data_IF_898194593361
#
_entry.id   IF_898194593361
#
_cell.length_a   1.000
_cell.length_b   1.000
_cell.length_c   1.000
_cell.angle_alpha   90.00
_cell.angle_beta   90.00
_cell.angle_gamma   90.00
#
_symmetry.space_group_name_H-M   'P 1'
#
loop_
_entity.id
_entity.type
_entity.pdbx_description
1 polymer ?
#
# COMPACT_ATOMS: atom_id res chain seq x y z
N UNK A 1 -4.35 52.96 -15.81
CA UNK A 1 -4.54 51.46 -16.22
C UNK A 1 -3.88 50.95 -14.66
N UNK A 2 -4.73 50.95 -13.79
CA UNK A 2 -3.62 50.11 -12.49
C UNK A 2 -3.36 48.76 -12.63
N UNK A 3 -2.03 48.49 -12.17
CA UNK A 3 -1.74 47.01 -12.18
C UNK A 3 -2.50 45.78 -12.16
N UNK A 4 -3.85 46.08 -11.18
CA UNK A 4 -4.98 45.11 -11.24
C UNK A 4 -5.41 45.37 -12.89
N UNK A 5 -5.70 45.55 -13.43
CA UNK A 5 -6.16 45.76 -15.08
C UNK A 5 -5.50 44.91 -16.30
N UNK A 6 -4.00 45.18 -15.74
CA UNK A 6 -3.14 44.18 -16.77
C UNK A 6 -3.14 43.25 -15.91
N UNK A 7 -3.20 42.64 -14.93
CA UNK A 7 -3.54 41.42 -14.40
C UNK A 7 -4.79 40.15 -14.83
N UNK A 8 -5.48 41.05 -14.98
CA UNK A 8 -6.86 40.09 -15.38
C UNK A 8 -6.73 40.36 -17.25
N UNK A 9 -6.36 40.75 -18.04
CA UNK A 9 -5.94 40.72 -19.13
C UNK A 9 -5.08 39.61 -19.59
N UNK A 10 -4.06 39.13 -18.29
CA UNK A 10 -2.74 37.92 -19.05
C UNK A 10 -3.81 36.60 -19.08
N UNK A 11 -3.36 36.02 -20.08
CA UNK A 11 -4.25 34.30 -19.85
C UNK A 11 -3.25 33.34 -18.98
N UNK A 12 -4.37 32.18 -18.90
CA UNK A 12 -3.91 31.44 -18.24
C UNK A 12 -2.43 30.99 -18.13
N UNK A 13 -1.91 30.83 -19.22
CA UNK A 13 -0.25 30.63 -19.52
C UNK A 13 0.68 31.75 -18.72
N UNK A 14 0.36 33.24 -18.73
CA UNK A 14 1.00 33.95 -18.15
C UNK A 14 0.74 33.89 -16.62
N UNK A 15 -0.33 34.00 -16.45
CA UNK A 15 -0.45 33.56 -14.81
C UNK A 15 0.55 32.64 -14.17
N UNK A 16 0.88 31.80 -14.81
CA UNK A 16 0.84 30.23 -14.53
C UNK A 16 2.77 30.50 -14.92
N UNK A 17 3.00 30.60 -15.94
CA UNK A 17 4.28 31.52 -16.19
C UNK A 17 4.59 32.06 -14.95
N UNK A 18 4.18 33.44 -14.45
CA UNK A 18 4.55 33.91 -13.76
C UNK A 18 4.97 33.69 -12.72
N UNK A 19 4.07 32.64 -11.90
CA UNK A 19 3.58 31.80 -10.52
C UNK A 19 4.94 31.08 -10.68
N UNK A 20 5.47 30.17 -11.87
CA UNK A 20 6.38 29.14 -12.00
C UNK A 20 7.61 29.41 -12.21
N UNK A 21 7.87 30.79 -13.06
CA UNK A 21 8.83 31.14 -13.26
C UNK A 21 9.54 30.45 -14.91
N UNK A 22 10.62 30.09 -14.78
CA UNK A 22 11.45 29.86 -15.82
C UNK A 22 11.99 28.62 -15.98
N UNK A 23 11.74 27.84 -14.26
CA UNK A 23 11.96 26.46 -13.86
C UNK A 23 10.37 25.47 -14.55
N UNK A 24 9.54 25.86 -14.46
CA UNK A 24 8.53 25.03 -14.67
C UNK A 24 7.63 24.47 -13.14
N UNK A 25 7.79 23.36 -13.70
CA UNK A 25 7.05 22.42 -12.55
C UNK A 25 7.80 22.10 -11.61
N UNK A 26 9.35 21.80 -12.12
CA UNK A 26 10.74 20.76 -11.57
C UNK A 26 10.75 21.36 -9.80
N UNK A 27 10.87 22.40 -10.02
CA UNK A 27 11.13 23.18 -8.65
C UNK A 27 10.33 22.49 -7.36
N UNK A 28 8.48 22.48 -7.82
CA UNK A 28 7.72 21.59 -7.05
C UNK A 28 7.80 20.64 -7.02
N UNK A 29 8.51 19.71 -7.88
CA UNK A 29 8.61 17.67 -7.71
C UNK A 29 9.86 17.65 -6.67
N UNK A 30 10.60 18.65 -7.20
CA UNK A 30 11.79 18.13 -6.64
C UNK A 30 11.72 18.52 -4.74
N UNK A 31 11.21 19.47 -4.37
CA UNK A 31 10.54 19.90 -3.12
C UNK A 31 10.03 18.10 -2.47
N UNK A 32 8.85 18.06 -3.12
CA UNK A 32 7.94 17.19 -3.05
C UNK A 32 8.91 15.74 -2.93
N UNK A 33 9.97 15.22 -3.73
CA UNK A 33 10.38 14.15 -3.83
C UNK A 33 11.46 14.49 -2.16
N UNK A 34 11.73 15.23 -1.76
CA UNK A 34 12.41 15.04 -0.53
C UNK A 34 11.23 14.86 0.64
N UNK A 35 10.10 15.46 0.65
CA UNK A 35 8.51 15.08 1.55
C UNK A 35 8.55 13.83 1.70
N UNK A 36 8.93 12.68 0.08
CA UNK A 36 8.23 11.76 0.06
C UNK A 36 9.55 10.57 -0.27
N UNK A 37 10.76 10.88 0.13
CA UNK A 37 11.52 9.84 0.09
C UNK A 37 11.20 8.79 0.61
N UNK A 38 10.54 8.22 1.59
CA UNK A 38 10.40 7.31 1.91
C UNK A 38 8.64 6.36 1.88
N UNK A 39 8.92 5.70 1.23
CA UNK A 39 7.29 5.11 0.63
C UNK A 39 7.31 4.14 2.20
N UNK A 40 5.61 4.37 2.02
CA UNK A 40 4.97 3.47 3.30
C UNK A 40 4.70 1.83 2.59
N UNK A 41 5.80 1.63 1.79
CA UNK A 41 5.25 -0.26 1.85
C UNK A 41 6.86 -0.97 2.29
N UNK A 42 6.86 -1.26 3.63
CA UNK A 42 7.88 -1.80 4.50
C UNK A 42 7.82 -3.12 3.87
N UNK A 43 9.39 -3.06 3.48
CA UNK A 43 9.80 -4.32 2.95
C UNK A 43 9.89 -4.36 0.94
N UNK A 44 9.59 -3.75 1.08
CA UNK A 44 9.66 -3.28 -0.60
C UNK A 44 10.68 -2.24 -1.24
N UNK A 45 11.45 -2.40 -1.85
CA UNK A 45 12.21 -1.04 -2.22
C UNK A 45 12.07 -1.53 -3.80
N UNK A 46 12.62 0.04 -4.16
CA UNK A 46 12.77 0.38 -5.70
C UNK A 46 14.08 -0.63 -6.41
N UNK A 47 13.26 -1.08 -7.66
CA UNK A 47 14.09 -1.90 -8.38
C UNK A 47 15.27 -0.75 -8.93
N UNK A 48 16.62 -1.22 -8.50
CA UNK A 48 18.05 -0.77 -9.14
C UNK A 48 17.57 -0.19 -10.28
N UNK A 49 17.45 -1.21 -11.14
CA UNK A 49 17.17 -0.58 -13.16
C UNK A 49 15.88 -0.19 -13.25
N UNK A 50 15.22 -0.11 -14.28
CA UNK A 50 14.04 0.70 -14.88
C UNK A 50 14.25 -0.35 -15.58
N UNK A 51 12.88 -1.28 -16.30
CA UNK A 51 13.09 -2.19 -17.19
C UNK A 51 12.82 -1.06 -18.92
N UNK A 52 13.04 -1.47 -20.01
CA UNK A 52 12.79 -0.82 -20.89
C UNK A 52 11.52 -1.17 -21.98
N UNK A 53 11.12 -2.02 -21.13
CA UNK A 53 9.77 -2.41 -21.33
C UNK A 53 8.63 -3.04 -20.66
N UNK A 54 7.15 -2.63 -21.00
CA UNK A 54 6.20 -3.35 -19.66
C UNK A 54 6.35 -4.06 -19.45
N UNK A 55 7.20 -5.26 -19.29
CA UNK A 55 7.19 -6.55 -18.81
C UNK A 55 8.35 -6.52 -17.68
N UNK A 56 8.06 -7.30 -16.80
CA UNK A 56 9.00 -8.18 -15.76
C UNK A 56 9.83 -9.73 -16.29
N UNK A 57 10.96 -9.90 -15.48
CA UNK A 57 10.82 -11.29 -15.59
C UNK A 57 11.67 -11.45 -14.10
N UNK A 58 11.05 -12.27 -13.63
CA UNK A 58 11.95 -12.44 -12.13
C UNK A 58 12.27 -14.09 -11.94
N UNK A 59 13.18 -14.23 -11.15
CA UNK A 59 13.72 -15.55 -11.01
C UNK A 59 13.99 -15.86 -9.75
N UNK A 60 12.52 -16.76 -9.17
CA UNK A 60 12.80 -17.21 -7.93
C UNK A 60 13.88 -18.35 -7.41
N UNK A 61 14.75 -18.69 -6.97
CA UNK A 61 15.70 -19.38 -6.41
C UNK A 61 14.81 -20.29 -5.26
N UNK A 62 14.06 -21.65 -5.89
CA UNK A 62 13.87 -22.66 -4.57
C UNK A 62 14.55 -23.35 -3.80
N UNK A 63 14.90 -22.38 -2.92
CA UNK A 63 15.79 -23.07 -1.24
C UNK A 63 15.04 -23.87 -0.88
N UNK A 64 15.50 -25.41 -0.73
CA UNK A 64 14.94 -26.40 0.44
C UNK A 64 16.16 -27.04 1.29
N UNK A 65 15.65 -27.47 2.57
CA UNK A 65 16.95 -28.07 3.10
C UNK A 65 17.31 -29.27 2.37
N UNK A 66 18.86 -29.43 2.27
CA UNK A 66 19.14 -30.59 2.03
C UNK A 66 18.78 -31.70 2.36
N UNK A 67 18.12 -32.87 1.58
CA UNK A 67 18.11 -33.78 2.18
C UNK A 67 19.26 -34.96 2.77
N UNK A 68 19.25 -35.51 3.61
CA UNK A 68 20.20 -36.06 4.25
C UNK A 68 21.07 -37.32 3.17
N UNK A 69 22.03 -37.43 3.52
CA UNK A 69 22.94 -38.42 2.30
C UNK A 69 22.06 -39.79 2.60
N UNK A 70 22.20 -40.47 1.41
CA UNK A 70 21.89 -41.79 1.52
C UNK A 70 23.19 -42.73 1.83
N UNK A 71 22.26 -43.87 2.98
CA UNK A 71 23.26 -45.24 3.68
C UNK A 71 22.84 -45.66 2.29
N UNK A 72 24.36 -46.44 1.52
CA UNK A 72 24.54 -46.93 0.80
C UNK A 72 25.78 -48.14 1.03
N UNK A 73 25.67 -49.34 0.31
CA UNK A 73 27.04 -50.15 0.46
C UNK A 73 28.03 -49.82 -0.14
N UNK A 74 29.03 -50.53 0.23
CA UNK A 74 30.36 -50.11 0.00
C UNK A 74 30.39 -50.05 -1.35
N UNK A 75 29.79 -50.91 -2.22
CA UNK A 75 30.19 -50.76 -3.67
C UNK A 75 29.00 -50.24 -4.63
N UNK A 76 27.91 -49.14 -3.98
CA UNK A 76 26.75 -48.43 -4.37
C UNK A 76 27.24 -47.47 -4.59
N UNK A 77 25.94 -46.10 -5.29
CA UNK A 77 26.67 -44.65 -5.61
C UNK A 77 25.38 -44.33 -4.96
N UNK A 78 25.74 -43.36 -4.27
CA UNK A 78 24.15 -42.51 -3.79
C UNK A 78 23.54 -41.70 -4.97
N UNK A 79 21.99 -42.02 -4.50
CA UNK A 79 21.15 -41.05 -5.31
C UNK A 79 21.79 -39.68 -5.51
N UNK A 80 21.69 -39.21 -6.79
CA UNK A 80 21.95 -37.37 -7.39
C UNK A 80 21.26 -36.47 -6.50
N UNK A 81 21.32 -35.69 -5.81
CA UNK A 81 21.23 -34.31 -5.51
C UNK A 81 20.14 -33.79 -5.99
N UNK A 82 19.06 -33.99 -5.87
CA UNK A 82 18.39 -32.11 -6.83
C UNK A 82 18.69 -31.16 -6.77
N UNK A 83 19.51 -30.75 -7.96
CA UNK A 83 19.65 -29.21 -8.18
C UNK A 83 18.44 -28.70 -7.67
N UNK A 84 19.11 -27.38 -7.13
CA UNK A 84 17.64 -26.51 -6.51
C UNK A 84 16.80 -25.85 -7.74
N UNK A 85 15.86 -26.02 -7.78
CA UNK A 85 15.06 -25.61 -8.90
C UNK A 85 14.69 -23.92 -8.80
N UNK A 86 14.82 -23.67 -10.86
CA UNK A 86 14.37 -21.97 -10.07
C UNK A 86 13.36 -21.94 -10.94
N UNK A 87 12.33 -20.70 -10.61
CA UNK A 87 10.84 -20.41 -11.08
C UNK A 87 11.18 -18.95 -11.82
N UNK A 88 10.63 -19.03 -13.36
CA UNK A 88 10.38 -17.76 -13.57
C UNK A 88 9.50 -16.91 -13.72
N UNK A 89 8.90 -16.72 -13.19
CA UNK A 89 7.69 -15.73 -13.24
C UNK A 89 7.66 -14.35 -14.20
N UNK A 90 7.44 -13.98 -15.02
CA UNK A 90 6.93 -13.16 -16.24
C UNK A 90 5.40 -12.08 -16.26
N UNK A 91 5.21 -11.59 -16.14
CA UNK A 91 3.90 -10.61 -15.97
C UNK A 91 3.93 -9.16 -16.88
N UNK A 92 2.99 -8.20 -16.82
CA UNK A 92 2.84 -7.26 -17.55
C UNK A 92 3.19 -6.08 -16.16
N UNK A 93 3.90 -5.04 -16.03
CA UNK A 93 3.69 -3.96 -15.29
C UNK A 93 3.29 -3.07 -15.40
N UNK A 94 1.97 -2.85 -14.76
CA UNK A 94 0.30 -1.77 -15.14
C UNK A 94 0.87 -0.62 -15.21
N UNK A 95 0.44 0.82 -15.93
CA UNK A 95 0.67 1.63 -16.09
C UNK A 95 -0.45 2.22 -15.15
N UNK A 96 -0.39 3.43 -13.90
CA UNK A 96 -1.14 4.37 -13.70
C UNK A 96 -0.82 5.59 -14.02
N UNK A 97 -2.36 6.45 -14.38
CA UNK A 97 -2.18 7.91 -14.61
C UNK A 97 -3.42 8.93 -14.37
N UNK A 98 -2.59 9.50 -13.57
CA UNK A 98 -3.55 10.83 -13.01
C UNK A 98 -3.19 12.24 -13.48
N UNK A 99 -4.15 13.56 -13.73
CA UNK A 99 -3.86 14.26 -13.77
C UNK A 99 -4.68 15.32 -13.28
N UNK A 100 -4.61 16.65 -13.16
CA UNK A 100 -5.18 17.70 -12.53
C UNK A 100 -5.11 18.76 -13.73
N UNK A 101 -6.22 19.64 -13.78
CA UNK A 101 -6.60 20.87 -14.64
C UNK A 101 -6.73 22.00 -13.85
N UNK A 102 -6.41 23.45 -14.33
CA UNK A 102 -6.59 24.42 -13.81
C UNK A 102 -7.32 25.26 -14.87
N UNK A 103 -8.49 25.64 -14.77
CA UNK A 103 -9.25 26.67 -15.85
C UNK A 103 -8.82 27.89 -15.49
N UNK A 104 -9.18 28.73 -16.42
CA UNK A 104 -8.60 30.02 -16.25
C UNK A 104 -9.82 30.83 -15.70
N UNK A 105 -11.44 30.29 -15.42
CA UNK A 105 -12.36 30.84 -14.93
C UNK A 105 -12.11 30.41 -13.40
N UNK A 106 -11.83 29.59 -12.73
CA UNK A 106 -11.33 28.98 -11.33
C UNK A 106 -9.81 30.17 -11.24
N UNK A 107 -9.31 30.68 -11.70
CA UNK A 107 -8.09 31.56 -11.55
C UNK A 107 -8.87 32.68 -11.56
N UNK A 108 -9.20 33.03 -12.16
CA UNK A 108 -9.94 34.54 -12.25
C UNK A 108 -11.03 34.50 -11.16
N UNK A 109 -11.85 33.74 -11.03
CA UNK A 109 -12.94 33.87 -9.98
C UNK A 109 -12.17 34.15 -8.22
N UNK A 110 -10.95 33.35 -8.01
CA UNK A 110 -10.18 33.36 -7.22
C UNK A 110 -9.19 35.00 -6.93
N UNK A 111 -9.18 35.31 -7.89
CA UNK A 111 -8.58 36.38 -8.37
C UNK A 111 -9.69 38.05 -8.10
N UNK A 112 -10.81 37.51 -8.82
CA UNK A 112 -11.76 38.57 -8.11
C UNK A 112 -12.10 38.80 -6.78
N UNK A 113 -12.33 37.28 -6.28
CA UNK A 113 -11.99 37.15 -4.80
C UNK A 113 -10.86 37.99 -4.34
N UNK A 114 -9.84 37.93 -3.84
CA UNK A 114 -8.75 38.93 -3.54
C UNK A 114 -8.64 39.98 -3.41
N UNK A 115 -9.62 40.82 -4.78
CA UNK A 115 -9.74 41.85 -4.96
C UNK A 115 -10.61 42.43 -4.17
N UNK A 116 -11.81 41.56 -3.99
CA UNK A 116 -12.60 41.73 -2.55
C UNK A 116 -12.16 42.21 -1.98
N UNK A 117 -10.97 41.41 -1.02
CA UNK A 117 -10.66 41.59 0.83
C UNK A 117 -9.65 42.62 0.75
N UNK A 118 -9.36 43.53 -0.78
CA UNK A 118 -8.40 44.51 -0.68
C UNK A 118 -6.66 44.37 -0.26
N UNK A 119 -6.29 42.93 -0.67
CA UNK A 119 -4.60 42.62 -0.39
C UNK A 119 -4.10 43.04 -2.02
N UNK A 120 -2.91 43.82 -1.76
CA UNK A 120 -1.35 43.97 -2.40
C UNK A 120 -1.68 43.14 -3.37
N UNK A 121 -2.01 43.11 -4.46
CA UNK A 121 -2.27 41.78 -5.49
C UNK A 121 -1.07 41.86 -6.39
N UNK A 122 -0.03 41.91 -6.45
CA UNK A 122 1.32 40.87 -7.28
C UNK A 122 1.92 39.96 -6.32
N UNK A 123 2.35 40.28 -5.03
CA UNK A 123 2.77 38.99 -4.45
C UNK A 123 2.01 38.05 -4.55
N UNK A 124 0.77 37.65 -3.51
CA UNK A 124 -0.38 37.47 -3.47
C UNK A 124 -1.14 36.25 -4.59
N UNK A 125 -1.23 36.49 -6.00
CA UNK A 125 -1.52 36.26 -6.88
C UNK A 125 -0.74 34.95 -6.93
N UNK A 126 1.08 35.22 -7.11
CA UNK A 126 1.64 34.69 -7.52
C UNK A 126 1.84 33.90 -6.43
N UNK A 127 1.35 34.06 -4.86
CA UNK A 127 1.56 32.97 -4.33
C UNK A 127 1.14 31.75 -4.17
N UNK A 128 -0.51 32.69 -4.49
CA UNK A 128 -1.63 31.58 -4.28
C UNK A 128 -1.89 30.36 -5.96
N UNK A 129 -1.00 31.07 -7.35
CA UNK A 129 -1.04 30.21 -7.79
C UNK A 129 0.07 29.06 -7.80
N UNK A 130 1.31 29.34 -6.97
CA UNK A 130 2.00 28.46 -6.58
C UNK A 130 1.51 27.68 -5.59
N UNK A 131 0.68 28.01 -4.93
CA UNK A 131 0.30 26.96 -3.63
C UNK A 131 -0.94 26.16 -4.16
N UNK A 132 -1.62 26.75 -5.25
CA UNK A 132 -3.08 25.52 -5.80
C UNK A 132 -2.07 24.84 -6.83
N UNK A 133 -0.81 25.15 -7.20
CA UNK A 133 -0.18 24.00 -7.96
C UNK A 133 1.14 23.36 -7.26
N UNK A 134 1.15 23.85 -6.48
CA UNK A 134 1.88 22.39 -4.93
C UNK A 134 1.19 21.49 -4.86
N UNK A 135 -0.31 22.28 -4.09
CA UNK A 135 -1.14 21.61 -3.43
C UNK A 135 -1.63 20.18 -4.11
N UNK A 136 -1.67 20.83 -5.69
CA UNK A 136 -2.01 19.96 -6.45
C UNK A 136 -1.15 18.76 -6.90
N UNK A 137 0.45 19.19 -6.72
CA UNK A 137 1.12 17.99 -7.42
C UNK A 137 1.07 17.03 -6.34
N UNK A 138 1.14 18.10 -5.35
CA UNK A 138 1.44 17.33 -3.31
C UNK A 138 0.23 15.91 -3.27
N UNK A 139 -0.88 16.65 -3.83
CA UNK A 139 -2.21 15.62 -3.93
C UNK A 139 -1.88 13.84 -5.00
N UNK A 140 -1.31 14.54 -6.28
CA UNK A 140 -0.84 13.62 -6.91
C UNK A 140 0.31 12.89 -6.53
N UNK A 141 1.26 12.93 -6.10
CA UNK A 141 2.68 12.43 -5.61
C UNK A 141 1.99 11.39 -3.98
N UNK A 142 1.20 12.48 -3.28
CA UNK A 142 0.57 11.20 -2.24
C UNK A 142 -0.30 10.16 -2.83
N UNK A 143 -1.24 10.43 -3.93
CA UNK A 143 -2.07 9.51 -4.49
C UNK A 143 -1.36 8.42 -4.62
N UNK A 144 0.22 8.22 -5.60
CA UNK A 144 0.89 8.01 -6.11
C UNK A 144 1.61 6.67 -4.68
N UNK A 145 2.12 7.23 -3.77
CA UNK A 145 2.40 6.56 -2.26
C UNK A 145 1.43 5.77 -1.89
N UNK A 146 -0.20 6.09 -1.99
CA UNK A 146 -1.13 5.46 -1.48
C UNK A 146 -1.08 4.32 -2.29
N UNK A 147 -1.21 4.22 -3.60
CA UNK A 147 -1.22 3.17 -4.46
C UNK A 147 0.25 2.03 -4.25
N UNK A 148 1.10 2.76 -4.11
CA UNK A 148 2.01 1.59 -3.81
C UNK A 148 2.29 0.90 -2.41
N UNK A 149 1.79 1.65 -1.48
CA UNK A 149 1.01 1.04 -0.21
C UNK A 149 0.18 0.01 -0.47
N UNK A 150 -1.13 0.33 -1.34
CA UNK A 150 -2.22 -0.50 -1.37
C UNK A 150 -1.54 -1.83 -2.03
N UNK A 151 -1.02 -1.56 -3.24
CA UNK A 151 -0.31 -2.28 -4.08
C UNK A 151 0.20 -3.78 -3.28
N UNK A 152 1.34 -3.20 -2.38
CA UNK A 152 1.62 -3.89 -1.25
C UNK A 152 1.25 -4.86 -0.25
N UNK A 153 -0.28 -4.23 0.60
CA UNK A 153 -0.85 -4.50 1.32
C UNK A 153 -1.90 -5.59 0.57
N UNK A 154 -2.19 -5.14 -0.39
CA UNK A 154 -3.17 -6.50 -1.08
C UNK A 154 -1.92 -7.72 -1.23
N UNK A 155 -0.60 -7.32 -1.41
CA UNK A 155 0.33 -8.63 -2.35
C UNK A 155 0.54 -9.79 -0.89
N UNK A 156 0.22 -8.67 0.47
CA UNK A 156 1.04 -8.81 1.73
C UNK A 156 -0.07 -9.72 2.50
N UNK A 157 -1.24 -9.21 2.06
CA UNK A 157 -2.68 -9.86 3.15
C UNK A 157 -3.14 -10.99 2.33
N UNK A 158 -3.31 -10.90 0.77
CA UNK A 158 -3.98 -12.10 -0.04
C UNK A 158 -3.25 -13.32 -0.66
N UNK A 159 -1.72 -12.64 -0.95
CA UNK A 159 -1.03 -13.20 -1.71
C UNK A 159 -1.60 -12.85 -3.13
N UNK A 160 -2.27 -12.34 -3.58
CA UNK A 160 -2.76 -11.73 -4.90
C UNK A 160 -2.93 -9.95 -5.05
N UNK A 161 -2.54 -9.57 -6.48
CA UNK A 161 -3.35 -7.88 -6.14
C UNK A 161 -4.34 -8.31 -7.33
N UNK A 162 -5.56 -7.28 -6.53
CA UNK A 162 -6.40 -7.49 -7.58
C UNK A 162 -7.03 -5.66 -7.82
N UNK A 163 -7.12 -5.24 -8.93
CA UNK A 163 -7.45 -4.00 -9.57
C UNK A 163 -8.79 -3.71 -9.79
N UNK A 164 -10.08 -5.03 -9.53
CA UNK A 164 -11.25 -4.25 -9.50
C UNK A 164 -12.15 -3.55 -8.84
N UNK A 165 -12.00 -3.40 -7.20
CA UNK A 165 -12.48 -2.77 -6.59
C UNK A 165 -11.72 -1.40 -6.45
N UNK A 166 -10.51 -0.66 -6.70
CA UNK A 166 -10.37 0.65 -6.64
C UNK A 166 -10.01 1.32 -8.38
N UNK A 167 -10.07 0.19 -8.95
CA UNK A 167 -10.46 0.58 -10.81
C UNK A 167 -11.31 -0.32 -11.12
N UNK A 168 -12.83 0.21 -10.91
CA UNK A 168 -13.45 -0.72 -11.63
C UNK A 168 -13.97 -0.27 -12.49
N UNK A 169 -13.42 0.96 -13.98
CA UNK A 169 -14.04 1.13 -14.67
C UNK A 169 -12.32 0.75 -15.73
N UNK A 170 -11.73 0.53 -15.28
CA UNK A 170 -10.43 0.22 -16.07
C UNK A 170 -10.47 -0.65 -16.48
N UNK A 171 -9.97 -1.47 -17.86
CA UNK A 171 -9.76 -2.67 -18.91
C UNK A 171 -8.86 -3.59 -18.01
N UNK A 172 -7.77 -3.39 -17.22
CA UNK A 172 -7.78 -4.19 -16.24
C UNK A 172 -8.05 -4.56 -14.88
N UNK A 173 -8.95 -4.33 -14.83
CA UNK A 173 -9.92 -4.76 -13.54
C UNK A 173 -9.97 -6.29 -13.47
N UNK A 174 -10.01 -7.00 -14.14
CA UNK A 174 -10.56 -8.42 -14.04
C UNK A 174 -8.77 -9.39 -14.58
N UNK A 175 -7.77 -8.44 -14.52
CA UNK A 175 -6.09 -8.98 -13.82
C UNK A 175 -5.87 -9.05 -12.80
N UNK A 176 -5.39 -10.17 -12.50
CA UNK A 176 -5.11 -10.98 -11.11
C UNK A 176 -3.68 -10.91 -11.38
N UNK A 177 -2.77 -11.16 -10.60
CA UNK A 177 -1.51 -10.79 -10.37
C UNK A 177 -1.20 -12.18 -9.30
N UNK A 178 -0.94 -12.86 -9.34
CA UNK A 178 -0.70 -14.03 -8.22
C UNK A 178 0.97 -14.62 -8.14
N UNK A 179 1.25 -14.62 -6.98
CA UNK A 179 2.97 -14.71 -6.51
C UNK A 179 3.31 -15.61 -5.92
N UNK A 180 2.49 -16.56 -5.72
CA UNK A 180 2.69 -18.38 -5.19
C UNK A 180 2.65 -17.95 -3.59
N UNK A 181 2.49 -16.88 -2.92
CA UNK A 181 2.17 -17.01 -1.33
C UNK A 181 1.35 -18.13 -1.27
N UNK A 182 1.72 -18.93 0.06
CA UNK A 182 1.24 -20.13 0.62
C UNK A 182 -0.07 -19.26 1.11
N UNK A 183 -1.71 -19.77 0.49
CA UNK A 183 -2.56 -19.53 1.44
C UNK A 183 -3.17 -20.12 2.04
N UNK A 184 -3.86 -20.30 2.91
CA UNK A 184 -4.18 -21.37 3.84
C UNK A 184 -5.50 -21.24 4.14
N UNK A 185 -6.81 -21.19 3.60
CA UNK A 185 -7.85 -21.89 3.77
C UNK A 185 -8.72 -22.13 4.70
N UNK A 186 -8.10 -22.96 5.26
CA UNK A 186 -8.48 -24.10 5.98
C UNK A 186 -10.04 -23.68 7.28
N UNK A 187 -9.76 -22.21 7.33
CA UNK A 187 -11.29 -22.16 8.35
C UNK A 187 -12.38 -21.52 7.57
N UNK A 188 -12.37 -21.51 5.97
CA UNK A 188 -13.66 -21.68 5.47
C UNK A 188 -15.00 -21.69 6.25
N UNK A 189 -14.76 -22.47 7.52
CA UNK A 189 -16.41 -22.81 7.83
C UNK A 189 -17.00 -22.08 8.65
N UNK A 190 -17.81 -21.21 9.18
CA UNK A 190 -18.40 -20.29 10.38
C UNK A 190 -17.96 -20.46 11.40
N UNK A 191 -17.78 -22.21 11.62
CA UNK A 191 -17.87 -22.22 13.47
C UNK A 191 -16.16 -22.10 13.84
N UNK A 192 -15.13 -22.55 12.71
CA UNK A 192 -13.85 -21.96 13.02
C UNK A 192 -13.70 -20.33 12.93
N UNK A 193 -14.16 -19.60 11.92
CA UNK A 193 -14.36 -18.71 12.24
C UNK A 193 -13.82 -17.87 13.55
N UNK A 194 -12.99 -16.64 13.60
CA UNK A 194 -12.62 -15.93 14.98
C UNK A 194 -13.79 -14.99 14.87
N UNK A 195 -14.37 -14.45 13.52
CA UNK A 195 -15.59 -13.92 14.07
C UNK A 195 -16.59 -14.17 12.55
N UNK A 196 -17.95 -14.71 13.24
CA UNK A 196 -19.11 -14.67 12.25
C UNK A 196 -19.55 -13.59 11.56
N UNK A 197 -19.55 -12.80 12.10
CA UNK A 197 -20.27 -11.26 11.57
C UNK A 197 -19.26 -10.35 11.67
N UNK A 198 -18.54 -9.19 10.95
CA UNK A 198 -18.25 -7.89 11.41
C UNK A 198 -18.72 -7.02 12.40
N UNK A 199 -20.03 -7.17 12.31
CA UNK A 199 -20.83 -5.70 12.93
C UNK A 199 -21.24 -6.04 14.26
N UNK A 200 -21.17 -7.85 15.03
CA UNK A 200 -21.49 -7.57 15.76
C UNK A 200 -20.48 -8.28 17.42
N UNK A 201 -20.16 -8.06 18.25
CA UNK A 201 -19.34 -8.80 19.26
C UNK A 201 -19.94 -9.93 19.31
N UNK A 202 -21.02 -10.34 19.48
CA UNK A 202 -21.70 -11.33 20.07
C UNK A 202 -21.48 -13.01 18.93
N UNK A 203 -21.04 -12.42 17.90
CA UNK A 203 -20.83 -13.22 16.77
C UNK A 203 -19.45 -14.16 16.79
N UNK A 204 -18.54 -13.72 17.78
CA UNK A 204 -17.40 -15.07 17.64
C UNK A 204 -17.83 -16.64 17.22
N UNK A 205 -16.75 -16.56 16.89
CA UNK A 205 -17.01 -18.29 16.48
C UNK A 205 -16.56 -19.39 17.33
N UNK A 206 -17.61 -19.82 17.82
CA UNK A 206 -17.59 -20.56 19.35
C UNK A 206 -16.30 -21.67 19.31
N UNK A 207 -15.72 -22.14 18.17
CA UNK A 207 -15.14 -23.30 18.62
C UNK A 207 -13.49 -22.68 17.74
N UNK A 208 -13.62 -21.39 17.54
CA UNK A 208 -12.49 -20.53 17.21
C UNK A 208 -11.53 -20.57 18.20
N UNK A 209 -9.69 -20.42 18.14
CA UNK A 209 -8.67 -20.38 18.76
C UNK A 209 -7.77 -19.67 18.21
N UNK A 210 -8.06 -18.34 18.25
CA UNK A 210 -6.87 -17.82 17.01
C UNK A 210 -5.33 -17.76 17.70
N UNK A 211 -5.30 -17.79 18.74
CA UNK A 211 -3.90 -18.21 19.39
C UNK A 211 -3.47 -18.99 18.84
N UNK A 212 -4.09 -20.13 18.71
CA UNK A 212 -3.33 -21.87 18.23
C UNK A 212 -3.17 -21.93 16.62
N UNK A 213 -4.34 -20.53 16.33
CA UNK A 213 -4.23 -20.64 14.88
C UNK A 213 -3.16 -20.00 14.52
N UNK A 214 -2.52 -19.03 15.26
CA UNK A 214 -1.12 -18.22 14.70
C UNK A 214 -0.09 -18.79 15.18
N UNK A 215 -0.35 -19.77 16.05
CA UNK A 215 0.91 -20.42 16.37
C UNK A 215 1.09 -21.68 15.39
N UNK A 216 -0.29 -22.51 14.94
CA UNK A 216 -0.10 -23.48 13.81
C UNK A 216 0.38 -22.84 12.46
N UNK A 217 -0.25 -21.91 11.81
CA UNK A 217 0.49 -20.98 10.96
C UNK A 217 2.02 -21.07 10.66
N UNK A 218 2.30 -20.08 11.77
CA UNK A 218 3.95 -20.13 12.27
C UNK A 218 4.63 -21.38 12.09
N UNK A 219 4.37 -22.53 12.86
CA UNK A 219 4.74 -23.53 12.77
C UNK A 219 4.43 -24.24 11.75
N UNK A 220 3.97 -23.97 10.49
CA UNK A 220 3.57 -24.09 9.01
C UNK A 220 4.87 -23.66 8.13
N UNK A 221 5.62 -22.68 8.54
CA UNK A 221 6.66 -21.87 8.37
C UNK A 221 8.20 -22.15 8.82
N UNK A 222 8.22 -23.01 9.75
CA UNK A 222 9.27 -22.36 10.53
C UNK A 222 10.88 -23.28 10.02
N UNK A 223 10.55 -24.13 8.85
CA UNK A 223 11.61 -24.55 7.67
C UNK A 223 11.57 -24.06 6.23
N UNK A 224 10.67 -22.88 6.17
CA UNK A 224 11.31 -21.52 5.36
C UNK A 224 10.96 -20.51 5.72
N UNK A 225 10.88 -19.74 7.00
CA UNK A 225 10.65 -18.35 7.82
C UNK A 225 10.70 -19.00 9.34
N UNK A 226 11.74 -19.49 9.84
CA UNK A 226 11.79 -19.61 11.68
C UNK A 226 11.67 -18.17 12.47
N UNK A 227 11.77 -17.31 11.57
CA UNK A 227 11.85 -15.75 12.17
C UNK A 227 11.14 -14.30 11.84
N UNK A 228 10.25 -15.06 11.51
CA UNK A 228 8.88 -14.36 10.53
C UNK A 228 8.33 -13.67 11.66
N UNK A 229 7.37 -12.45 11.05
CA UNK A 229 5.95 -11.77 12.25
C UNK A 229 5.12 -11.49 11.12
N UNK A 230 3.69 -11.59 12.36
CA UNK A 230 2.70 -11.59 12.06
C UNK A 230 2.41 -10.10 11.08
N UNK A 231 1.85 -10.22 10.31
CA UNK A 231 0.61 -8.61 9.89
C UNK A 231 -0.48 -9.05 9.76
N UNK A 232 -1.18 -7.84 10.43
CA UNK A 232 -2.68 -7.40 10.22
C UNK A 232 -3.16 -6.55 10.10
N UNK A 233 -4.91 -5.85 9.77
CA UNK A 233 -4.87 -4.98 9.83
C UNK A 233 -5.70 -4.79 11.49
N UNK A 234 -5.33 -2.86 11.18
CA UNK A 234 -6.21 -3.14 12.60
C UNK A 234 -7.59 -3.21 13.06
N UNK A 235 -8.24 -3.62 12.07
CA UNK A 235 -9.88 -3.94 12.45
C UNK A 235 -9.69 -5.27 12.90
N UNK A 236 -9.00 -6.52 12.59
CA UNK A 236 -8.86 -7.99 12.82
C UNK A 236 -7.99 -7.73 14.25
N UNK A 237 -6.87 -6.79 14.70
CA UNK A 237 -6.38 -6.95 15.72
C UNK A 237 -7.09 -6.27 17.03
N UNK A 238 -8.10 -5.33 16.81
CA UNK A 238 -8.94 -4.64 17.53
C UNK A 238 -10.57 -6.17 17.76
N UNK A 239 -10.78 -6.85 17.05
CA UNK A 239 -11.15 -8.13 17.27
C UNK A 239 -10.75 -8.99 18.09
N UNK A 240 -9.71 -9.66 17.75
CA UNK A 240 -8.85 -10.27 18.60
C UNK A 240 -9.02 -9.33 20.33
N UNK A 241 -9.03 -8.23 20.70
CA UNK A 241 -8.79 -7.77 21.67
C UNK A 241 -9.98 -7.84 22.12
N UNK A 242 -11.30 -7.90 21.37
CA UNK A 242 -12.76 -7.94 22.01
C UNK A 242 -12.93 -10.15 21.86
N UNK A 243 -12.05 -10.86 21.63
CA UNK A 243 -12.42 -12.51 21.24
C UNK A 243 -12.02 -13.07 22.92
N UNK A 244 -12.84 -13.75 23.58
CA UNK A 244 -13.19 -14.75 24.67
C UNK A 244 -12.07 -15.13 25.11
N UNK A 245 -11.74 -15.87 23.98
CA UNK A 245 -10.46 -16.89 23.92
C UNK A 245 -9.12 -16.04 24.46
N UNK A 246 -8.96 -14.76 23.70
CA UNK A 246 -7.94 -14.28 23.57
C UNK A 246 -7.71 -13.83 24.72
N UNK A 247 -8.95 -12.97 25.19
CA UNK A 247 -9.06 -12.77 26.06
C UNK A 247 -8.26 -13.15 28.08
N UNK A 248 -9.22 -14.47 27.57
CA UNK A 248 -8.75 -15.25 28.88
C UNK A 248 -7.54 -15.49 29.01
N UNK A 249 -6.60 -16.35 27.65
CA UNK A 249 -5.09 -16.89 27.94
C UNK A 249 -4.60 -15.65 27.80
N UNK A 250 -4.39 -13.99 27.89
CA UNK A 250 -4.22 -12.94 28.30
C UNK A 250 -4.03 -12.73 29.38
N UNK A 251 -5.10 -12.98 29.99
CA UNK A 251 -5.57 -12.58 31.17
C UNK A 251 -4.94 -13.34 32.29
N UNK A 252 -4.59 -14.85 31.68
CA UNK A 252 -3.91 -16.40 32.63
C UNK A 252 -2.66 -15.72 32.39
N UNK A 253 -1.86 -15.53 31.35
CA UNK A 253 -0.68 -14.80 31.42
C UNK A 253 -0.31 -14.31 32.55
N UNK A 254 -0.81 -12.99 32.17
CA UNK A 254 -0.89 -11.86 33.23
C UNK A 254 -0.80 -12.85 34.68
N UNK A 255 -2.19 -13.08 35.51
CA UNK A 255 -1.68 -14.22 36.09
C UNK A 255 -2.24 -15.09 36.64
N UNK A 256 -0.94 -16.02 36.15
CA UNK A 256 -0.47 -17.48 35.98
C UNK A 256 -1.36 -18.50 37.59
N UNK A 257 -1.31 -17.59 38.74
CA UNK A 257 -1.38 -18.25 39.98
C UNK A 257 -3.09 -18.02 40.49
N UNK A 258 -4.07 -17.12 39.59
CA UNK A 258 -5.10 -16.92 40.05
C UNK A 258 -6.35 -18.03 40.33
N UNK A 259 -7.15 -17.95 41.26
CA UNK A 259 -7.58 -19.19 41.36
C UNK A 259 -9.30 -18.24 41.01
N UNK A 260 -9.14 -16.99 40.50
CA UNK A 260 -10.61 -16.76 40.10
C UNK A 260 -10.95 -17.26 38.75
N UNK A 261 -12.27 -17.45 38.66
CA UNK A 261 -13.27 -17.93 37.46
C UNK A 261 -12.87 -16.83 36.32
N UNK A 262 -13.26 -17.48 34.93
CA UNK A 262 -12.59 -17.20 33.88
C UNK A 262 -13.34 -15.02 33.55
N UNK A 263 -14.44 -15.22 34.02
CA UNK A 263 -14.70 -14.13 33.94
C UNK A 263 -13.66 -12.62 34.13
N UNK A 264 -13.65 -13.02 35.53
CA UNK A 264 -13.03 -12.06 36.49
C UNK A 264 -11.52 -11.61 35.77
N UNK A 265 -10.88 -13.36 35.20
CA UNK A 265 -9.80 -13.27 34.34
C UNK A 265 -9.76 -12.42 33.06
N UNK A 266 -10.66 -12.55 32.32
CA UNK A 266 -11.22 -11.93 31.41
C UNK A 266 -11.36 -10.18 31.93
N UNK A 267 -11.57 -10.02 32.33
CA UNK A 267 -11.83 -8.72 33.31
C UNK A 267 -10.56 -8.18 33.40
N UNK A 268 -9.21 -8.98 34.10
CA UNK A 268 -8.05 -8.36 34.31
C UNK A 268 -7.64 -8.10 32.47
N UNK A 269 -7.80 -8.90 31.61
CA UNK A 269 -6.97 -8.62 30.32
C UNK A 269 -7.69 -7.14 29.65
N UNK A 270 -8.94 -7.32 29.85
CA UNK A 270 -9.20 -5.88 29.21
C UNK A 270 -8.59 -4.59 29.84
N UNK A 271 -8.05 -4.89 31.35
CA UNK A 271 -7.16 -3.64 31.73
C UNK A 271 -5.66 -3.46 31.24
N UNK A 272 -5.23 -4.55 31.09
CA UNK A 272 -4.30 -4.74 29.75
C UNK A 272 -4.72 -4.04 28.84
N UNK A 273 -5.59 -4.02 28.04
CA UNK A 273 -5.90 -3.80 26.84
C UNK A 273 -6.02 -2.05 27.33
N UNK A 274 -6.43 -1.60 27.89
CA UNK A 274 -6.14 0.01 28.44
C UNK A 274 -4.89 0.56 28.62
N UNK A 275 -3.96 0.08 28.75
CA UNK A 275 -2.65 0.12 29.54
C UNK A 275 -1.45 0.11 28.13
N UNK A 276 -2.54 -0.51 27.34
CA UNK A 276 -1.56 -0.39 25.86
C UNK A 276 -0.67 -1.92 26.10
N UNK A 277 -0.60 -2.74 26.53
CA UNK A 277 0.18 -4.16 27.08
C UNK A 277 -0.48 -4.95 26.37
N UNK A 278 -1.59 -5.50 25.91
CA UNK A 278 -2.36 -6.38 25.20
C UNK A 278 -1.18 -7.14 24.14
N UNK A 279 -0.76 -5.91 23.24
CA UNK A 279 0.35 -6.56 22.13
C UNK A 279 1.33 -7.34 22.79
N UNK A 280 2.02 -6.64 23.17
CA UNK A 280 3.32 -7.56 24.28
C UNK A 280 2.71 -8.61 24.76
N UNK A 281 1.77 -8.80 25.17
CA UNK A 281 1.22 -9.68 26.01
C UNK A 281 0.71 -11.28 25.07
N UNK A 282 0.08 -11.06 23.82
CA UNK A 282 -0.31 -11.74 22.95
C UNK A 282 1.35 -12.22 21.94
N UNK A 283 2.11 -10.84 21.46
CA UNK A 283 3.44 -11.99 20.88
C UNK A 283 3.79 -12.75 21.83
N UNK A 284 4.09 -12.86 23.28
CA UNK A 284 5.01 -14.04 24.53
C UNK A 284 4.12 -14.68 24.04
N UNK A 285 2.59 -14.37 24.20
CA UNK A 285 1.79 -16.43 23.66
C UNK A 285 2.23 -16.66 22.27
N UNK A 286 1.79 -16.06 21.41
CA UNK A 286 2.26 -16.41 20.12
C UNK A 286 4.08 -17.10 19.81
N UNK A 287 4.78 -16.36 20.74
CA UNK A 287 6.26 -16.23 20.26
C UNK A 287 6.44 -15.38 18.94
N UNK A 288 6.13 -14.93 18.65
CA UNK A 288 6.34 -13.81 18.00
C UNK A 288 5.77 -12.51 17.59
N UNK A 289 6.28 -11.18 16.80
CA UNK A 289 6.13 -10.09 16.99
C UNK A 289 4.39 -10.18 16.07
N UNK A 290 4.02 -9.08 15.78
CA UNK A 290 2.59 -8.77 15.67
C UNK A 290 3.13 -7.43 14.93
N UNK A 291 3.04 -7.22 13.38
CA UNK A 291 2.48 -5.82 12.95
C UNK A 291 1.32 -5.65 12.62
N UNK A 292 1.03 -4.11 13.06
CA UNK A 292 -1.36 -3.37 13.10
C UNK A 292 -0.66 -3.03 11.77
N UNK A 293 -1.35 -3.03 10.45
CA UNK A 293 -1.80 -1.98 9.83
C UNK A 293 -2.81 -1.52 9.85
N UNK A 294 -2.66 0.08 9.93
CA UNK A 294 -3.49 1.23 9.75
C UNK A 294 -3.82 1.97 8.24
N UNK A 295 -3.42 1.54 7.05
CA UNK A 295 -3.07 1.97 6.01
C UNK A 295 -4.49 2.40 5.14
N UNK A 296 -4.94 3.30 4.87
CA UNK A 296 -6.42 3.37 3.91
C UNK A 296 -5.76 4.12 2.59
N UNK A 297 -6.42 3.53 1.28
CA UNK A 297 -6.51 4.42 0.28
C UNK A 297 -7.66 4.74 -0.21
N UNK A 298 -7.88 6.02 -0.72
CA UNK A 298 -9.04 6.93 -1.12
C UNK A 298 -9.11 6.64 -2.57
N UNK A 299 -9.91 6.44 -3.63
CA UNK A 299 -10.24 5.92 -4.67
C UNK A 299 -12.05 6.44 -5.10
N UNK A 300 -11.75 6.73 -6.19
CA UNK A 300 -13.19 7.40 -6.99
C UNK A 300 -14.45 6.57 -7.30
N UNK A 301 -15.43 6.35 -7.43
CA UNK A 301 -16.33 5.48 -8.07
C UNK A 301 -17.44 6.60 -8.58
N UNK A 302 -17.80 6.56 -9.65
CA UNK A 302 -18.87 7.19 -10.39
C UNK A 302 -20.35 7.22 -9.46
N UNK A 303 -20.34 8.34 -9.17
CA UNK A 303 -22.18 7.72 -8.48
C UNK A 303 -22.89 7.15 -9.25
N UNK A 304 -24.42 6.31 -8.83
CA UNK A 304 -25.33 5.67 -9.99
C UNK A 304 -26.08 6.84 -10.41
N UNK A 305 -26.20 7.20 -9.54
CA UNK A 305 -27.50 8.75 -10.27
C UNK A 305 -27.15 9.86 -10.92
N UNK A 306 -25.95 10.74 -10.21
CA UNK A 306 -25.21 11.55 -10.78
C UNK A 306 -24.17 11.65 -11.44
N UNK A 307 -23.68 10.36 -11.58
CA UNK A 307 -22.40 10.14 -12.77
C UNK A 307 -21.28 11.16 -12.25
N UNK A 308 -21.39 11.87 -10.91
CA UNK A 308 -19.87 12.33 -10.39
C UNK A 308 -19.22 11.79 -9.79
N UNK A 309 -17.60 11.81 -9.46
CA UNK A 309 -17.08 11.12 -8.75
C UNK A 309 -17.60 11.15 -7.23
N UNK A 310 -17.37 9.79 -6.55
CA UNK A 310 -17.76 9.46 -4.93
C UNK A 310 -16.42 9.32 -4.42
N UNK A 311 -15.55 9.97 -3.74
CA UNK A 311 -14.22 9.38 -2.66
C UNK A 311 -14.93 8.79 -2.32
N UNK A 312 -14.18 7.31 -2.03
CA UNK A 312 -14.64 6.19 -1.03
C UNK A 312 -13.45 5.74 -0.10
N UNK A 313 -13.37 4.82 0.60
CA UNK A 313 -11.71 4.77 1.39
C UNK A 313 -11.70 3.49 1.86
N UNK A 314 -11.12 2.81 1.53
CA UNK A 314 -10.96 0.86 1.91
C UNK A 314 -9.97 1.13 2.72
N UNK A 315 -9.29 -0.08 3.20
CA UNK A 315 -8.37 -0.68 4.33
C UNK A 315 -7.36 -0.89 3.14
N UNK A 316 -6.02 -0.62 3.23
CA UNK A 316 -5.11 -1.54 2.08
C UNK A 316 -5.35 -2.53 2.08
N UNK A 317 -4.83 -3.35 3.78
CA UNK A 317 -4.56 -4.50 4.36
C UNK A 317 -6.09 -5.50 4.08
N UNK A 318 -6.41 -6.71 3.79
CA UNK A 318 -7.62 -7.22 4.00
C UNK A 318 -7.68 -7.64 5.61
N UNK A 319 -9.00 -7.21 5.63
CA UNK A 319 -9.27 -7.07 7.43
C UNK A 319 -9.81 -8.68 7.44
N UNK A 320 -9.92 -9.33 6.84
CA UNK A 320 -10.36 -10.66 7.29
C UNK A 320 -9.29 -11.69 7.14
N UNK A 321 -8.13 -11.46 6.77
CA UNK A 321 -7.27 -12.37 6.73
C UNK A 321 -5.46 -11.57 7.81
N UNK A 322 -4.91 -12.65 8.16
CA UNK A 322 -3.88 -12.48 8.74
C UNK A 322 -2.70 -12.99 7.79
N UNK A 323 -1.32 -12.32 7.77
CA UNK A 323 -0.21 -12.90 6.94
C UNK A 323 1.16 -13.22 7.57
N UNK A 324 1.74 -14.33 7.48
CA UNK A 324 3.17 -14.31 8.07
C UNK A 324 4.54 -13.92 7.04
N UNK A 325 5.60 -13.14 7.68
CA UNK A 325 6.27 -12.72 6.66
C UNK A 325 7.20 -12.80 7.18
N UNK A 326 8.89 -12.67 6.53
CA UNK A 326 9.63 -12.67 6.97
C UNK A 326 10.30 -11.04 7.50
N UNK A 327 11.43 -11.23 8.15
CA UNK A 327 11.80 -9.71 8.72
C UNK A 327 12.48 -9.51 6.98
N UNK A 328 12.84 -7.83 7.14
CA UNK A 328 13.47 -7.53 5.87
C UNK A 328 12.80 -7.08 4.45
N UNK A 329 13.58 -7.64 3.75
CA UNK A 329 13.01 -7.21 2.17
C UNK A 329 12.58 -8.02 2.29
N UNK A 330 10.99 -7.52 1.16
CA UNK A 330 10.61 -8.67 1.19
C UNK A 330 10.56 -8.93 -0.45
N UNK A 331 10.82 -7.75 -1.31
CA UNK A 331 10.87 -7.93 -2.82
C UNK A 331 11.31 -6.16 -3.19
N UNK A 332 11.19 -6.49 -4.68
CA UNK A 332 11.50 -5.02 -5.26
C UNK A 332 9.79 -4.90 -6.09
N UNK A 333 10.23 -3.78 -5.77
CA UNK A 333 9.04 -2.42 -7.27
C UNK A 333 9.77 -2.36 -8.48
N UNK A 334 8.86 -3.44 -9.59
CA UNK A 334 9.58 -3.18 -10.61
C UNK A 334 8.22 -1.75 -11.24
N UNK A 335 9.76 -1.45 -12.42
CA UNK A 335 9.17 -0.15 -12.70
C UNK A 335 9.56 -0.81 -14.13
N UNK A 336 8.58 0.58 -15.30
CA UNK A 336 9.28 0.46 -16.35
C UNK A 336 9.83 1.68 -16.50
N UNK A 337 10.71 2.10 -17.61
CA UNK A 337 11.19 3.35 -17.88
C UNK A 337 10.24 4.39 -18.20
N UNK A 338 9.64 5.64 -17.59
CA UNK A 338 9.08 6.93 -18.57
C UNK A 338 9.30 6.65 -20.32
N UNK A 339 7.96 7.09 -20.82
CA UNK A 339 8.29 7.49 -22.17
C UNK A 339 8.97 8.50 -22.73
N UNK A 340 8.95 9.83 -21.73
CA UNK A 340 9.55 11.12 -21.92
C UNK A 340 11.15 10.99 -21.50
N UNK A 341 11.96 10.02 -21.00
CA UNK A 341 12.90 9.98 -20.30
C UNK A 341 14.32 10.77 -20.46
N UNK A 342 14.05 10.64 -22.27
CA UNK A 342 15.05 11.46 -23.12
C UNK A 342 14.77 12.95 -23.37
N UNK A 343 13.48 13.14 -22.72
CA UNK A 343 12.86 15.16 -22.28
C UNK A 343 13.57 15.50 -21.02
N UNK A 344 13.99 15.09 -20.09
CA UNK A 344 14.82 15.21 -18.88
C UNK A 344 14.98 16.65 -18.54
N UNK A 345 15.38 17.72 -19.61
CA UNK A 345 15.40 18.97 -20.01
C UNK A 345 14.84 19.52 -19.94
N UNK A 346 13.29 19.11 -20.45
CA UNK A 346 12.46 20.36 -21.04
C UNK A 346 11.59 20.55 -19.45
N UNK A 347 11.39 21.96 -19.93
CA UNK A 347 10.83 22.93 -18.78
C UNK A 347 9.21 22.25 -18.23
N UNK A 348 8.96 21.98 -19.32
CA UNK A 348 7.09 21.15 -18.74
C UNK A 348 7.37 19.85 -18.16
N UNK A 349 8.86 19.11 -17.79
CA UNK A 349 8.78 17.62 -17.40
C UNK A 349 9.31 17.91 -16.30
N UNK A 350 8.89 17.34 -15.37
CA UNK A 350 9.87 16.54 -14.19
C UNK A 350 9.46 14.92 -13.96
N UNK A 351 10.38 14.79 -12.93
CA UNK A 351 10.70 13.20 -12.30
C UNK A 351 10.60 13.41 -10.94
N UNK A 352 9.66 12.18 -10.24
CA UNK A 352 9.65 11.69 -9.19
C UNK A 352 9.99 10.54 -8.75
N UNK A 353 10.43 10.11 -7.58
CA UNK A 353 10.64 9.04 -6.81
C UNK A 353 12.35 8.51 -7.40
N UNK A 354 13.04 9.75 -7.57
CA UNK A 354 14.71 8.92 -8.83
C UNK A 354 14.12 8.91 -10.46
N UNK A 355 13.03 9.35 -10.80
CA UNK A 355 12.61 9.00 -12.13
C UNK A 355 12.12 8.70 -12.68
N UNK A 356 11.27 7.74 -11.41
CA UNK A 356 10.20 6.61 -12.09
C UNK A 356 9.11 6.79 -11.97
N UNK A 357 8.44 8.70 -11.24
CA UNK A 357 7.41 8.98 -11.47
C UNK A 357 7.43 10.00 -12.43
N UNK A 358 6.90 10.02 -13.85
CA UNK A 358 6.69 11.48 -14.61
C UNK A 358 5.50 11.85 -14.33
N UNK A 359 6.02 13.43 -14.59
CA UNK A 359 4.61 15.06 -14.59
C UNK A 359 5.20 15.66 -16.33
N UNK A 360 4.47 15.65 -16.58
CA UNK A 360 4.03 16.63 -17.37
C UNK A 360 3.30 17.41 -17.75
N UNK A 361 3.64 18.87 -17.99
CA UNK A 361 2.98 19.54 -18.08
C UNK A 361 2.01 19.63 -19.24
N UNK A 362 0.88 20.21 -19.12
CA UNK A 362 0.32 20.67 -20.52
C UNK A 362 -0.54 21.83 -20.93
N UNK A 363 -0.22 22.42 -21.98
CA UNK A 363 -1.67 23.93 -21.96
C UNK A 363 -2.48 23.52 -23.07
N UNK A 364 -3.83 23.94 -22.86
CA UNK A 364 -4.38 23.45 -23.87
C UNK A 364 -4.89 25.34 -24.22
N UNK A 365 -4.90 25.96 -25.35
CA UNK A 365 -5.22 26.74 -25.56
C UNK A 365 -6.68 27.16 -25.85
N UNK A 366 -6.90 25.62 -26.53
CA UNK A 366 -9.11 25.89 -26.88
C UNK A 366 -9.35 25.92 -25.77
N UNK A 367 -9.11 25.21 -24.96
CA UNK A 367 -9.86 24.53 -23.56
C UNK A 367 -9.40 26.24 -22.59
N UNK A 368 -8.50 26.98 -22.82
CA UNK A 368 -7.69 27.81 -21.88
C UNK A 368 -7.50 27.17 -20.45
N UNK A 369 -6.93 25.87 -20.51
CA UNK A 369 -6.71 24.62 -19.31
C UNK A 369 -5.07 24.91 -19.25
N UNK A 370 -4.57 24.17 -17.67
CA UNK A 370 -3.50 23.73 -17.82
C UNK A 370 -3.81 22.41 -17.39
N UNK A 371 -3.06 21.45 -17.78
CA UNK A 371 -3.06 20.26 -17.32
C UNK A 371 -1.54 19.59 -16.84
N UNK A 372 -1.69 18.91 -15.95
CA UNK A 372 -0.75 18.17 -15.15
C UNK A 372 -0.87 17.17 -15.31
N UNK A 373 -0.34 16.04 -16.09
CA UNK A 373 -0.75 14.71 -16.11
C UNK A 373 0.79 13.62 -15.23
N UNK A 374 0.14 12.89 -14.44
CA UNK A 374 1.13 11.98 -13.22
C UNK A 374 1.10 10.47 -13.86
N UNK A 375 2.29 9.91 -13.86
CA UNK A 375 2.30 8.62 -14.24
C UNK A 375 3.38 7.77 -13.96
N UNK A 376 2.82 6.65 -13.84
CA UNK A 376 3.96 5.59 -12.96
C UNK A 376 3.45 4.61 -13.36
N UNK A 377 4.66 3.67 -14.10
CA UNK A 377 4.46 2.17 -14.35
C UNK A 377 5.23 1.29 -13.63
N UNK A 378 4.69 0.73 -12.59
CA UNK A 378 5.11 0.25 -11.12
C UNK A 378 4.09 -0.85 -10.19
N UNK A 379 5.03 -2.06 -10.31
CA UNK A 379 4.25 -3.63 -9.86
C UNK A 379 5.30 -3.93 -8.81
N UNK A 380 4.74 -3.95 -7.17
CA UNK A 380 5.48 -4.66 -6.56
C UNK A 380 5.57 -5.76 -6.43
N UNK A 381 6.55 -6.79 -6.71
CA UNK A 381 6.77 -8.20 -6.71
C UNK A 381 7.71 -8.60 -5.85
N UNK A 382 6.96 -9.66 -4.87
CA UNK A 382 8.01 -10.33 -3.41
C UNK A 382 8.55 -11.52 -4.29
N UNK A 383 10.12 -11.07 -3.56
CA UNK A 383 10.73 -12.20 -4.44
C UNK A 383 11.26 -13.67 -3.00
N UNK A 384 10.36 -12.83 -2.34
CA UNK A 384 10.65 -14.07 -0.98
C UNK A 384 9.11 -14.84 -0.77
N UNK A 385 8.38 -14.68 -2.15
CA UNK A 385 6.89 -15.31 -1.90
C UNK A 385 6.89 -16.72 -0.95
N UNK A 386 8.09 -17.83 -1.30
CA UNK A 386 7.53 -19.07 -0.52
C UNK A 386 7.62 -18.67 0.86
N UNK A 387 8.22 -17.89 1.82
CA UNK A 387 8.81 -17.91 2.82
C UNK A 387 7.49 -16.96 3.37
N UNK A 388 6.42 -16.26 2.45
CA UNK A 388 5.09 -15.82 3.15
C UNK A 388 4.03 -16.66 3.24
N UNK A 389 3.30 -16.33 4.61
CA UNK A 389 2.45 -17.56 4.28
C UNK A 389 0.77 -16.14 4.47
N UNK A 390 -0.54 -17.04 3.74
CA UNK A 390 -1.79 -15.91 4.48
C UNK A 390 -2.86 -16.68 4.92
N UNK A 391 -3.42 -16.52 6.32
CA UNK A 391 -4.39 -17.20 6.68
C UNK A 391 -5.59 -16.50 6.47
N UNK A 392 -7.02 -16.76 5.65
CA UNK A 392 -8.38 -16.13 6.01
C UNK A 392 -8.88 -16.93 7.08
N UNK A 393 -9.01 -15.59 7.97
CA UNK A 393 -9.17 -15.95 9.32
C UNK A 393 -11.05 -15.70 10.03
N UNK A 394 -11.42 -15.04 9.61
CA UNK A 394 -12.98 -14.26 9.24
C UNK A 394 -13.69 -13.99 8.14
N UNK A 395 -15.00 -13.82 7.86
CA UNK A 395 -15.41 -13.74 6.86
C UNK A 395 -15.71 -11.87 6.26
#
# INVERSE_FOLDING_TARGET
MNNYDKNMMLGINDMVSMALGTKGIRPIVDNLNNKYNTLDAPGFIWASEMNATFEYSQIEVITGIAPLPDLVDKASRGTSLRTEGFKGTSDEIPRFAKHFSIDEATLRQKFAMFKEFDYTLTGSIKDSVKELMFNSVDKLYSGYNGLITHMRDQIVSKGKLEFGTFFPTSNLKNKIYTFGIKNDEANKGETLWWKKDVHTVANEGKNADPIKDLIDLRRSMDLLNPDGKFEMSKVLFEDLQMHSKVLLMVGRQAYPNSSAGDDVISNFARTIIVNGGFKRSLEALIGCAIEVRDTRSAYDVPDAETRKPITKYKYNFETTNVAYIPYGKLGEIQVSAPMLMDKQNEINVAYGYGGRLQFLKTTDELERTQRVDAELTALPVPEVSRQMAVKTVTA
#
